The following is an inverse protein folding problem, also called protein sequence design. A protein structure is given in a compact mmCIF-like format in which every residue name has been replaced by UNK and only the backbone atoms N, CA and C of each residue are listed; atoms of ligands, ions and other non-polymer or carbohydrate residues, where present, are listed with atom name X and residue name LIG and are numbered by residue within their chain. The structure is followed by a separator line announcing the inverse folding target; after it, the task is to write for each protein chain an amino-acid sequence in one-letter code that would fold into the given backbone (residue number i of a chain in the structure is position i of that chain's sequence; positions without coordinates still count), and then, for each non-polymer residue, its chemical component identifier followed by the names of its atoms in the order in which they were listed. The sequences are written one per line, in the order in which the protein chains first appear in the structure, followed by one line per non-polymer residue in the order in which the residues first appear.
data_IF_686075526202
#
_entry.id   IF_686075526202
#
_cell.length_a   1.000
_cell.length_b   1.000
_cell.length_c   1.000
_cell.angle_alpha   90.00
_cell.angle_beta   90.00
_cell.angle_gamma   90.00
#
_symmetry.space_group_name_H-M   'P 1'
#
loop_
_entity.id
_entity.type
_entity.pdbx_description
1 polymer ?
#
# COMPACT_ATOMS: atom_id res chain seq x y z
N UNK A 1 10.40 7.96 -16.18
CA UNK A 1 10.15 7.23 -14.94
C UNK A 1 10.67 7.99 -14.02
N UNK A 2 10.23 7.94 -12.53
CA UNK A 2 10.77 9.35 -11.98
C UNK A 2 10.58 8.44 -10.06
N UNK A 3 11.40 8.84 -9.30
CA UNK A 3 10.82 8.27 -8.12
C UNK A 3 10.59 9.46 -7.49
N UNK A 4 9.49 9.08 -6.83
CA UNK A 4 8.75 10.32 -6.10
C UNK A 4 9.09 10.08 -4.28
N UNK A 5 8.70 11.26 -3.60
CA UNK A 5 8.57 10.66 -2.33
C UNK A 5 7.95 10.38 -1.84
N UNK A 6 7.95 9.39 -0.91
CA UNK A 6 7.57 8.59 0.21
C UNK A 6 6.84 9.58 0.93
N UNK A 7 5.25 10.07 1.47
CA UNK A 7 4.99 10.43 2.47
C UNK A 7 5.03 9.65 3.76
N UNK A 8 5.43 10.09 5.03
CA UNK A 8 5.20 8.96 6.14
C UNK A 8 4.35 9.35 7.09
N UNK A 9 4.33 8.58 8.27
CA UNK A 9 2.86 8.98 9.27
C UNK A 9 4.08 10.15 10.26
N UNK A 10 3.39 11.27 10.32
CA UNK A 10 2.18 11.85 10.95
C UNK A 10 1.64 12.16 9.72
N UNK A 11 1.64 12.25 8.59
CA UNK A 11 1.75 13.21 7.50
C UNK A 11 -0.21 12.70 7.31
N UNK A 12 -0.81 13.71 7.96
CA UNK A 12 -2.60 13.80 7.19
C UNK A 12 -2.63 13.17 6.10
N UNK A 13 -2.59 13.69 5.14
CA UNK A 13 -2.45 13.26 3.73
C UNK A 13 -2.86 11.97 3.65
N UNK A 14 -2.35 11.13 4.95
CA UNK A 14 -2.18 9.31 4.23
C UNK A 14 -3.67 9.03 5.28
N UNK A 15 -4.05 9.56 6.21
CA UNK A 15 -6.01 9.51 6.23
C UNK A 15 -7.01 9.85 4.89
N UNK A 16 -6.22 10.69 4.22
CA UNK A 16 -7.77 10.82 3.28
C UNK A 16 -8.01 9.83 2.63
N UNK A 17 -9.28 9.46 2.65
CA UNK A 17 -9.93 8.81 1.16
C UNK A 17 -9.58 8.86 -0.42
N UNK A 18 -9.29 8.20 -0.15
CA UNK A 18 -8.84 8.21 -1.89
C UNK A 18 -9.75 7.85 -2.97
N UNK A 19 -9.47 8.89 -4.31
CA UNK A 19 -10.96 9.18 -5.08
C UNK A 19 -10.62 7.67 -6.33
N UNK A 20 -12.01 7.69 -6.61
CA UNK A 20 -11.55 6.77 -8.12
C UNK A 20 -11.06 7.44 -8.96
N UNK A 21 -10.75 6.59 -9.92
CA UNK A 21 -9.99 7.12 -11.40
C UNK A 21 -11.25 6.82 -11.90
N UNK A 22 -11.24 7.86 -12.96
CA UNK A 22 -12.62 7.84 -13.36
C UNK A 22 -11.89 7.42 -15.31
N UNK A 23 -10.87 6.97 -15.94
CA UNK A 23 -10.46 6.71 -16.89
C UNK A 23 -8.95 6.05 -16.65
N UNK A 24 -8.33 4.77 -17.15
CA UNK A 24 -6.75 4.57 -17.27
C UNK A 24 -6.45 4.96 -18.40
N UNK A 25 -5.64 6.03 -18.78
CA UNK A 25 -4.93 6.91 -19.62
C UNK A 25 -3.56 6.63 -19.75
N UNK A 26 -3.07 7.66 -20.16
CA UNK A 26 -1.50 8.26 -20.39
C UNK A 26 -0.71 8.22 -19.06
N UNK A 27 -1.36 9.15 -18.45
CA UNK A 27 -1.19 9.99 -17.16
C UNK A 27 -1.38 8.88 -15.65
N UNK A 28 -2.35 8.12 -15.81
CA UNK A 28 -2.38 6.94 -14.62
C UNK A 28 -0.96 5.85 -15.33
N UNK A 29 -1.12 5.27 -16.52
CA UNK A 29 0.02 4.80 -16.58
C UNK A 29 1.68 5.56 -16.16
N UNK A 30 1.67 6.39 -16.42
CA UNK A 30 3.04 6.82 -16.14
C UNK A 30 2.97 7.00 -14.34
N UNK A 31 2.08 7.18 -13.62
CA UNK A 31 2.04 7.53 -12.52
C UNK A 31 2.14 6.12 -12.01
N UNK A 32 1.47 4.96 -12.41
CA UNK A 32 1.90 3.47 -11.68
C UNK A 32 3.08 3.15 -12.02
N UNK A 33 3.78 3.46 -13.47
CA UNK A 33 5.75 3.62 -13.72
C UNK A 33 6.34 4.23 -12.91
N UNK A 34 6.13 5.43 -12.07
CA UNK A 34 7.17 6.46 -11.59
C UNK A 34 6.71 5.52 -9.76
N UNK A 35 5.07 5.50 -9.43
CA UNK A 35 4.68 4.57 -8.02
C UNK A 35 5.44 2.98 -7.82
N UNK A 36 5.74 2.35 -8.98
CA UNK A 36 6.41 0.82 -9.20
C UNK A 36 7.60 1.14 -9.09
N UNK A 37 8.80 1.72 -9.40
CA UNK A 37 9.93 2.53 -9.70
C UNK A 37 10.31 2.94 -7.94
N UNK A 38 9.63 3.77 -7.57
CA UNK A 38 9.59 4.32 -6.24
C UNK A 38 9.45 3.00 -5.47
N UNK A 39 8.95 1.94 -5.68
CA UNK A 39 8.47 1.20 -4.74
C UNK A 39 9.54 0.05 -4.44
N UNK A 40 10.33 -0.05 -5.21
CA UNK A 40 11.62 -1.30 -5.88
C UNK A 40 12.50 -0.20 -4.76
N UNK A 41 12.60 1.20 -5.66
CA UNK A 41 14.12 2.30 -4.70
C UNK A 41 13.96 2.05 -3.14
N UNK A 42 12.98 1.81 -2.62
CA UNK A 42 12.68 1.37 -1.34
C UNK A 42 12.67 0.28 -0.60
N UNK A 43 12.84 -1.06 -1.40
CA UNK A 43 12.71 -2.23 -1.31
C UNK A 43 11.22 -2.93 -0.39
N UNK A 44 10.03 -2.19 -1.03
CA UNK A 44 8.72 -2.31 -0.97
C UNK A 44 8.14 -3.66 -1.94
N UNK A 45 7.20 -3.87 -1.36
CA UNK A 45 6.39 -4.98 -2.51
C UNK A 45 5.03 -4.64 -2.59
N UNK A 46 4.52 -3.46 -2.45
CA UNK A 46 3.12 -2.34 -2.38
C UNK A 46 3.44 -1.52 -2.47
N UNK A 47 2.69 -0.31 -3.16
CA UNK A 47 2.55 1.05 -2.63
C UNK A 47 1.16 1.42 -3.50
N UNK A 48 0.63 2.71 -2.38
CA UNK A 48 -0.67 2.86 -3.03
C UNK A 48 -0.28 4.61 -3.03
N UNK A 49 -1.02 4.73 -3.71
CA UNK A 49 -1.08 6.43 -5.06
C UNK A 49 -0.80 7.45 -3.72
N UNK A 50 -1.65 7.39 -2.60
CA UNK A 50 -1.67 8.53 -1.57
C UNK A 50 -0.32 8.18 -0.81
N UNK A 51 0.28 7.67 -0.71
CA UNK A 51 2.10 7.43 0.02
C UNK A 51 2.89 8.31 -0.73
N UNK A 52 2.73 8.41 -1.91
CA UNK A 52 3.24 9.45 -3.18
C UNK A 52 2.43 10.89 -2.97
N UNK A 53 1.02 11.13 -2.30
CA UNK A 53 0.84 12.60 -2.44
C UNK A 53 -0.17 12.90 -3.05
N UNK A 54 -0.56 11.47 -3.92
CA UNK A 54 -1.72 11.44 -4.90
C UNK A 54 -3.12 10.54 -4.29
N UNK A 55 -4.39 11.26 -3.83
CA UNK A 55 -5.55 10.47 -3.21
C UNK A 55 -6.19 9.88 -4.57
N UNK A 56 -5.65 8.98 -5.12
CA UNK A 56 -6.15 8.13 -6.38
C UNK A 56 -6.15 6.84 -5.74
N UNK A 57 -7.50 5.70 -6.23
CA UNK A 57 -7.12 4.66 -5.97
C UNK A 57 -6.48 3.42 -6.69
N UNK A 58 -5.27 3.99 -6.99
CA UNK A 58 -4.04 2.86 -7.49
C UNK A 58 -2.91 2.64 -6.88
N UNK A 59 -2.96 1.21 -7.20
CA UNK A 59 -1.75 0.20 -6.33
C UNK A 59 -0.96 -0.20 -7.50
N UNK A 60 0.38 -0.49 -6.89
CA UNK A 60 1.07 -1.20 -7.81
C UNK A 60 2.09 -2.09 -6.66
N UNK A 61 2.17 -3.39 -6.87
CA UNK A 61 2.24 -4.43 -6.10
C UNK A 61 3.55 -5.10 -6.99
N UNK A 62 4.41 -5.99 -6.70
CA UNK A 62 5.38 -7.31 -6.94
C UNK A 62 5.91 -7.66 -5.61
N UNK A 63 5.36 -8.94 -5.57
CA UNK A 63 5.65 -10.00 -4.17
C UNK A 63 6.62 -11.23 -4.88
N UNK A 64 7.27 -11.32 -6.22
CA UNK A 64 7.74 -11.92 -6.84
C UNK A 64 9.44 -11.62 -5.33
N UNK A 65 10.06 -13.09 -5.21
CA UNK A 65 10.88 -13.75 -4.10
C UNK A 65 12.28 -13.37 -5.15
N UNK A 66 11.85 -14.28 -6.64
CA UNK A 66 13.27 -14.52 -7.23
C UNK A 66 14.06 -13.22 -7.51
N UNK A 67 15.56 -13.41 -7.40
CA UNK A 67 16.14 -13.03 -8.05
C UNK A 67 16.31 -12.06 -9.48
N UNK A 68 16.19 -10.78 -9.63
CA UNK A 68 16.01 -10.96 -11.51
C UNK A 68 14.95 -10.94 -11.71
N UNK A 69 13.66 -11.71 -11.02
CA UNK A 69 12.71 -11.65 -11.81
C UNK A 69 11.55 -10.58 -11.10
N UNK A 70 10.49 -9.73 -12.27
CA UNK A 70 10.27 -9.05 -11.63
C UNK A 70 8.36 -9.55 -12.03
N UNK A 71 7.71 -9.34 -11.12
CA UNK A 71 6.47 -9.30 -11.60
C UNK A 71 5.30 -8.63 -11.27
N UNK A 72 5.41 -6.79 -11.77
CA UNK A 72 4.49 -6.34 -11.18
C UNK A 72 3.07 -6.56 -11.80
N UNK A 73 2.18 -5.99 -10.95
CA UNK A 73 1.00 -5.82 -10.88
C UNK A 73 0.22 -4.67 -10.48
N UNK A 74 -0.81 -4.16 -11.00
CA UNK A 74 -1.29 -2.97 -11.13
C UNK A 74 -2.59 -3.00 -10.46
N UNK A 75 -3.12 -2.40 -9.67
CA UNK A 75 -4.69 -2.36 -9.41
C UNK A 75 -5.58 -0.85 -9.49
N UNK A 76 -6.55 -0.54 -10.19
CA UNK A 76 -7.10 0.66 -10.16
C UNK A 76 -8.41 0.30 -9.91
N UNK A 77 -9.08 1.40 -9.18
CA UNK A 77 -10.60 1.17 -8.67
C UNK A 77 -10.65 -0.03 -8.05
N UNK A 78 -9.78 -0.55 -7.04
CA UNK A 78 -9.92 -2.24 -6.98
C UNK A 78 -11.06 -2.22 -5.85
N UNK A 79 -11.97 -3.27 -5.85
CA UNK A 79 -12.72 -3.70 -4.10
C UNK A 79 -12.56 -5.10 -4.30
N UNK A 80 -12.89 -5.19 -2.97
CA UNK A 80 -13.07 -6.59 -2.47
C UNK A 80 -14.41 -6.90 -2.79
N UNK A 81 -14.96 -8.06 -3.30
CA UNK A 81 -15.80 -8.89 -3.52
C UNK A 81 -16.23 -10.15 -2.63
N UNK A 82 -15.26 -10.39 -2.28
CA UNK A 82 -15.13 -11.93 -0.74
C UNK A 82 -14.23 -11.48 -0.57
N UNK A 83 -14.15 -12.10 1.27
CA UNK A 83 -13.22 -12.50 1.98
C UNK A 83 -13.32 -13.76 2.62
N UNK A 84 -12.55 -14.64 2.88
CA UNK A 84 -12.31 -15.75 3.57
C UNK A 84 -12.65 -15.48 5.18
N UNK A 85 -13.69 -16.16 5.88
CA UNK A 85 -13.81 -15.53 7.47
C UNK A 85 -12.78 -16.62 7.95
N UNK A 86 -12.04 -17.28 7.66
CA UNK A 86 -10.44 -17.77 8.25
C UNK A 86 -9.50 -16.91 7.94
N UNK A 87 -8.81 -16.24 9.25
CA UNK A 87 -7.78 -15.61 9.37
C UNK A 87 -6.08 -15.85 9.02
N UNK A 88 -5.19 -15.39 8.32
CA UNK A 88 -3.84 -15.18 8.78
C UNK A 88 -3.40 -14.63 8.95
N UNK A 89 -2.15 -14.66 10.03
CA UNK A 89 -1.23 -13.87 10.63
C UNK A 89 -0.13 -13.56 9.63
N UNK A 90 0.47 -12.50 9.82
CA UNK A 90 1.87 -11.92 9.03
C UNK A 90 2.35 -10.70 9.86
N UNK A 91 3.54 -10.82 9.77
CA UNK A 91 4.23 -9.78 10.44
C UNK A 91 4.42 -9.15 8.98
N UNK A 92 3.61 -7.59 9.05
CA UNK A 92 3.44 -6.63 8.12
C UNK A 92 4.19 -5.06 9.09
N UNK A 93 5.01 -4.80 7.72
CA UNK A 93 5.32 -3.35 7.74
C UNK A 93 5.00 -2.28 6.29
N UNK A 94 5.63 -0.95 6.62
CA UNK A 94 4.99 -0.23 5.75
C UNK A 94 5.65 1.08 5.16
N UNK A 95 6.23 1.27 3.78
CA UNK A 95 7.25 2.50 3.79
C UNK A 95 6.67 3.88 4.11
N UNK A 96 5.71 3.86 4.52
CA UNK A 96 4.90 5.11 5.48
C UNK A 96 4.65 5.10 6.66
N UNK A 97 5.44 3.83 6.93
CA UNK A 97 5.64 3.80 8.47
C UNK A 97 6.90 2.98 8.86
N UNK A 98 8.27 3.94 8.40
CA UNK A 98 9.53 3.21 8.59
C UNK A 98 9.86 2.30 9.66
N UNK A 99 10.80 1.16 9.50
CA UNK A 99 11.13 0.83 10.73
C UNK A 99 10.59 0.08 11.88
N UNK A 100 8.87 0.17 11.55
CA UNK A 100 8.11 -0.46 12.34
C UNK A 100 7.31 -1.49 11.88
N UNK A 101 7.26 -2.75 12.50
CA UNK A 101 6.90 -4.10 12.25
C UNK A 101 5.49 -4.75 13.09
N UNK A 102 4.81 -5.09 13.04
CA UNK A 102 3.78 -6.08 14.15
C UNK A 102 2.84 -7.05 12.86
N UNK A 103 2.60 -8.11 13.84
CA UNK A 103 1.61 -9.14 13.66
C UNK A 103 0.41 -8.69 13.14
N UNK A 104 -0.15 -8.19 12.06
CA UNK A 104 -1.84 -8.60 11.79
C UNK A 104 -2.51 -9.71 11.16
N UNK A 105 -3.77 -9.97 11.68
CA UNK A 105 -4.84 -10.59 11.28
C UNK A 105 -5.84 -10.12 10.02
N UNK A 106 -5.48 -11.06 9.17
CA UNK A 106 -6.17 -10.78 7.96
C UNK A 106 -6.83 -11.97 7.00
N UNK A 107 -8.15 -11.88 6.48
CA UNK A 107 -8.60 -12.84 6.17
C UNK A 107 -7.39 -13.23 5.11
N UNK A 108 -7.53 -14.89 5.43
CA UNK A 108 -6.30 -15.54 4.89
C UNK A 108 -6.68 -15.36 3.34
N UNK A 109 -7.88 -15.29 2.48
CA UNK A 109 -7.71 -15.21 1.47
C UNK A 109 -8.98 -14.13 1.22
N UNK A 110 -8.88 -13.48 -0.59
CA UNK A 110 -9.97 -12.54 -1.12
C UNK A 110 -10.35 -12.65 -2.52
N UNK A 111 -11.16 -12.44 -2.93
CA UNK A 111 -11.27 -11.63 -4.46
C UNK A 111 -11.42 -10.52 -4.49
N UNK A 112 -10.61 -9.77 -5.66
CA UNK A 112 -10.80 -8.47 -5.55
C UNK A 112 -10.94 -8.03 -6.86
N UNK A 113 -11.97 -7.36 -7.37
CA UNK A 113 -12.31 -6.94 -9.08
C UNK A 113 -11.84 -5.64 -8.72
N UNK A 114 -11.17 -5.08 -10.51
CA UNK A 114 -10.59 -3.55 -10.65
C UNK A 114 -10.28 -3.70 -12.05
N UNK A 115 -9.29 -2.47 -12.31
CA UNK A 115 -8.73 -2.48 -13.51
C UNK A 115 -7.34 -2.31 -13.32
N UNK A 116 -7.15 -3.30 -14.61
CA UNK A 116 -5.44 -3.31 -15.15
C UNK A 116 -4.84 -1.95 -15.66
N UNK A 117 -3.48 -2.08 -15.65
CA UNK A 117 -2.61 -1.80 -16.20
C UNK A 117 -3.55 -0.48 -17.77
N UNK A 118 -4.47 -1.55 -18.36
CA UNK A 118 -4.63 -0.99 -19.59
C UNK A 118 -6.07 -0.71 -19.25
N UNK A 119 -6.75 -0.44 -18.30
CA UNK A 119 -7.95 -0.10 -17.97
C UNK A 119 -8.95 -1.44 -18.02
N UNK A 120 -8.55 -2.58 -18.09
CA UNK A 120 -9.56 -3.56 -18.52
C UNK A 120 -9.76 -4.63 -16.94
N UNK A 121 -11.20 -4.67 -16.93
CA UNK A 121 -11.72 -5.35 -15.64
C UNK A 121 -10.93 -6.61 -15.60
N UNK A 122 -10.72 -7.34 -14.24
CA UNK A 122 -10.15 -8.14 -13.93
C UNK A 122 -10.82 -8.66 -12.69
N UNK A 123 -10.19 -9.77 -12.29
CA UNK A 123 -10.88 -10.08 -11.13
C UNK A 123 -9.42 -11.46 -10.67
N UNK A 124 -9.33 -10.95 -9.33
CA UNK A 124 -7.93 -11.37 -8.61
C UNK A 124 -8.68 -12.27 -7.46
N UNK A 125 -8.34 -13.88 -7.83
CA UNK A 125 -8.24 -14.60 -6.61
C UNK A 125 -6.89 -14.62 -5.45
N UNK A 126 -6.70 -13.97 -4.39
CA UNK A 126 -6.03 -13.96 -3.94
C UNK A 126 -5.56 -14.99 -2.12
N UNK A 127 -4.34 -15.35 -2.38
CA UNK A 127 -4.12 -15.95 -1.21
C UNK A 127 -2.64 -15.91 -0.41
N UNK A 128 -2.53 -16.42 0.94
CA UNK A 128 -0.89 -16.23 1.15
C UNK A 128 -0.63 -14.42 0.91
N UNK A 129 0.73 -14.63 1.06
CA UNK A 129 0.67 -13.45 0.85
C UNK A 129 0.85 -12.08 -0.13
N UNK A 130 -0.06 -12.82 -0.79
CA UNK A 130 -1.21 -11.97 -1.98
C UNK A 130 -1.95 -11.34 -1.10
N UNK A 131 -3.02 -12.10 -0.81
CA UNK A 131 -3.80 -11.31 -0.04
C UNK A 131 -3.56 -10.25 0.82
N UNK A 132 -2.29 -10.69 1.81
CA UNK A 132 -2.21 -10.01 2.98
C UNK A 132 -1.49 -8.59 2.01
N UNK A 133 -0.82 -8.39 1.44
CA UNK A 133 -0.25 -7.41 0.42
C UNK A 133 -1.50 -6.43 -0.16
N UNK A 134 -2.52 -7.31 -0.62
CA UNK A 134 -3.71 -6.18 -1.21
C UNK A 134 -4.24 -5.37 -0.47
N UNK A 135 -4.65 -6.58 0.73
CA UNK A 135 -5.61 -5.86 1.73
C UNK A 135 -4.78 -4.81 2.22
N UNK A 136 -3.63 -4.86 2.69
CA UNK A 136 -2.83 -3.43 2.88
C UNK A 136 -2.91 -2.35 2.60
N UNK A 137 -2.56 -2.31 0.68
CA UNK A 137 -2.31 -1.55 0.22
C UNK A 137 -4.15 -0.84 -0.27
N UNK A 138 -4.87 -1.79 0.16
CA UNK A 138 -6.24 -1.58 -0.18
C UNK A 138 -6.83 -0.81 0.84
N UNK A 139 -6.03 -0.92 2.36
CA UNK A 139 -6.84 0.17 3.52
C UNK A 139 -5.91 1.43 3.67
N UNK A 140 -4.84 1.68 2.82
CA UNK A 140 -4.09 2.99 2.22
C UNK A 140 -5.24 3.65 1.57
N UNK A 141 -6.62 3.17 0.16
CA UNK A 141 -6.99 3.95 -0.21
C UNK A 141 -8.11 4.31 0.62
N UNK A 142 -8.50 4.04 1.93
CA UNK A 142 -9.53 4.46 3.06
C UNK A 142 -8.80 4.99 3.94
N UNK A 143 -7.94 5.67 4.01
CA UNK A 143 -6.94 5.93 5.34
C UNK A 143 -6.89 5.06 6.37
N UNK A 144 -6.08 3.97 6.28
CA UNK A 144 -5.88 2.65 7.50
C UNK A 144 -4.45 2.71 7.17
N UNK A 145 -4.18 2.56 8.35
CA UNK A 145 -2.83 2.10 7.98
C UNK A 145 -2.63 1.11 9.10
N UNK A 146 -1.48 -0.13 8.98
CA UNK A 146 -1.61 -1.25 9.37
C UNK A 146 -1.09 -1.26 11.03
N UNK A 147 -1.10 0.19 11.53
CA UNK A 147 -0.85 0.63 13.13
C UNK A 147 -2.21 0.66 13.87
N UNK A 148 -3.24 0.97 13.31
CA UNK A 148 -4.79 1.57 13.27
C UNK A 148 -4.97 -0.03 13.44
N UNK A 149 -5.06 -0.73 13.71
CA UNK A 149 -5.35 -2.54 14.00
C UNK A 149 -4.71 -3.02 15.23
N UNK A 150 -3.33 -1.95 16.52
CA UNK A 150 -2.81 -2.35 17.34
C UNK A 150 -3.11 -1.84 18.34
N UNK A 151 -3.15 -2.42 19.25
CA UNK A 151 -3.93 -1.11 21.07
C UNK A 151 -2.92 0.18 20.63
N UNK A 152 -4.04 0.83 21.27
CA UNK A 152 -3.66 2.04 21.68
C UNK A 152 -2.18 2.82 21.76
N UNK A 153 -1.59 1.81 22.95
CA UNK A 153 -1.10 2.12 23.95
C UNK A 153 0.60 1.98 22.17
N UNK A 154 0.56 0.95 21.60
CA UNK A 154 1.52 0.20 20.81
C UNK A 154 1.49 1.26 19.58
N UNK A 155 0.26 1.83 18.97
CA UNK A 155 0.10 2.98 18.64
C UNK A 155 0.77 4.29 18.61
N UNK A 156 0.35 4.78 19.56
CA UNK A 156 0.70 5.65 20.19
C UNK A 156 2.35 5.70 20.43
N UNK A 157 3.42 4.50 20.53
CA UNK A 157 4.27 4.61 20.69
C UNK A 157 5.14 4.85 19.45
N UNK A 158 4.48 4.02 18.53
CA UNK A 158 4.95 4.13 17.00
C UNK A 158 4.81 5.49 16.56
N UNK A 159 3.98 6.30 16.81
CA UNK A 159 3.65 7.82 16.24
C UNK A 159 4.47 8.44 17.09
N UNK A 160 4.74 8.63 18.02
CA UNK A 160 5.86 9.78 18.95
C UNK A 160 7.32 8.85 18.36
N UNK A 161 7.51 7.40 17.90
CA UNK A 161 8.80 7.48 17.35
C UNK A 161 8.96 8.52 16.22
N UNK A 162 8.28 7.91 15.63
CA UNK A 162 8.01 8.94 13.91
C UNK A 162 8.48 10.14 13.87
N UNK A 163 7.27 11.12 14.85
CA UNK A 163 7.80 12.27 15.36
C UNK A 163 8.56 13.13 15.19
N UNK A 164 9.34 11.83 16.52
CA UNK A 164 10.70 12.29 16.82
C UNK A 164 11.76 12.23 15.60
N UNK A 165 11.86 11.21 14.86
CA UNK A 165 13.12 10.90 13.64
C UNK A 165 12.46 12.03 12.72
N UNK A 166 11.32 12.57 12.67
CA UNK A 166 11.16 13.81 12.02
C UNK A 166 11.37 15.22 12.20
N UNK A 167 11.61 15.32 13.79
CA UNK A 167 12.02 16.11 14.26
C UNK A 167 14.06 16.70 14.16
N UNK A 168 14.28 15.27 14.40
CA UNK A 168 15.92 15.48 14.14
C UNK A 168 16.05 15.54 12.63
N UNK A 169 15.68 15.12 11.59
CA UNK A 169 16.01 15.41 10.01
C UNK A 169 15.86 16.77 9.57
N UNK A 170 14.91 17.45 10.45
CA UNK A 170 14.83 19.42 10.32
C UNK A 170 15.78 19.65 10.99
N UNK A 171 16.38 19.67 12.11
CA UNK A 171 17.77 20.32 11.67
C UNK A 171 19.60 20.03 11.72
N UNK A 172 19.14 19.42 10.76
CA UNK A 172 20.46 19.24 9.91
C UNK A 172 20.11 20.04 8.29
#
# INVERSE_FOLDING_TARGET
MAIRTIITEPNKLLRQVSKPVTKVGKEEQKLMKDMLETMYAANGIGLAAIQVGIPQRIIVMDICKEENKKEPRYFVNPIIKNKDPLKATYEEGCLSVPNQFADIDRPSKCEVEYLDYNGQKQLLKAEGLLATCIQHEMDHLEGILFIDYLSKLKRSMIIKKLSKLKLSTAEV
#
